data_IF_130948668904
#
_entry.id   IF_130948668904
#
_cell.length_a   1.000
_cell.length_b   1.000
_cell.length_c   1.000
_cell.angle_alpha   90.00
_cell.angle_beta   90.00
_cell.angle_gamma   90.00
#
_symmetry.space_group_name_H-M   'P 1'
#
loop_
_entity.id
_entity.type
_entity.pdbx_description
1 polymer ?
#
# COMPACT_ATOMS: atom_id res chain seq x y z
N UNK A 1 17.69 1.72 -8.49
CA UNK A 1 16.40 2.38 -8.36
C UNK A 1 16.62 3.04 -7.47
N UNK A 2 16.04 4.75 -8.17
CA UNK A 2 15.98 5.46 -7.26
C UNK A 2 14.50 6.20 -7.16
N UNK A 3 13.40 5.92 -6.02
CA UNK A 3 12.14 6.16 -6.04
C UNK A 3 11.37 7.10 -5.97
N UNK A 4 12.49 8.29 -5.22
CA UNK A 4 11.22 8.67 -4.35
C UNK A 4 10.98 10.03 -5.56
N UNK A 5 10.46 10.00 -6.30
CA UNK A 5 9.68 10.89 -7.46
C UNK A 5 8.19 9.75 -8.08
N UNK A 6 8.44 8.99 -7.40
CA UNK A 6 7.31 7.95 -7.61
C UNK A 6 6.22 8.31 -6.62
N UNK A 7 5.05 8.66 -7.19
CA UNK A 7 3.69 9.06 -6.56
C UNK A 7 2.71 7.84 -6.58
N UNK A 8 1.79 7.92 -6.31
CA UNK A 8 0.31 6.93 -6.37
C UNK A 8 0.48 6.45 -7.90
N UNK A 9 0.59 5.28 -7.53
CA UNK A 9 0.43 4.41 -9.27
C UNK A 9 -0.43 3.29 -8.55
N UNK A 10 -1.39 2.67 -9.99
CA UNK A 10 -2.18 1.44 -9.74
C UNK A 10 -1.51 0.56 -9.79
N UNK A 11 -2.11 -0.70 -9.34
CA UNK A 11 -1.28 -1.84 -8.95
C UNK A 11 -0.79 -2.22 -9.88
N UNK A 12 -1.79 -2.31 -11.59
CA UNK A 12 -1.56 -2.86 -12.33
C UNK A 12 0.32 -2.54 -12.75
N UNK A 13 0.19 -1.19 -13.14
CA UNK A 13 1.08 -0.13 -13.71
C UNK A 13 2.47 -0.62 -13.29
N UNK A 14 2.23 -0.96 -11.34
CA UNK A 14 3.46 -1.20 -10.80
C UNK A 14 3.72 -2.80 -11.40
N UNK A 15 2.91 -3.89 -11.48
CA UNK A 15 2.87 -5.15 -12.05
C UNK A 15 3.60 -4.90 -13.08
N UNK A 16 3.38 -4.43 -13.98
CA UNK A 16 3.97 -4.03 -15.67
C UNK A 16 5.29 -3.78 -15.02
N UNK A 17 5.56 -2.33 -14.38
CA UNK A 17 6.76 -1.88 -14.23
C UNK A 17 8.02 -3.15 -13.58
N UNK A 18 7.30 -3.75 -12.41
CA UNK A 18 8.19 -4.99 -11.87
C UNK A 18 8.16 -5.97 -12.72
N UNK A 19 7.64 -6.12 -14.05
CA UNK A 19 7.76 -7.40 -14.89
C UNK A 19 8.89 -6.98 -15.69
N UNK A 20 9.17 -5.53 -16.20
CA UNK A 20 10.47 -5.05 -16.88
C UNK A 20 11.45 -5.52 -16.12
N UNK A 21 11.36 -4.84 -14.69
CA UNK A 21 12.28 -5.30 -13.88
C UNK A 21 12.97 -6.25 -13.92
N UNK A 22 11.91 -7.24 -13.50
CA UNK A 22 12.50 -8.65 -13.66
C UNK A 22 12.74 -9.09 -15.10
N UNK A 23 12.16 -8.78 -16.14
CA UNK A 23 13.21 -8.62 -17.62
C UNK A 23 14.70 -8.31 -17.60
N UNK A 24 15.15 -7.00 -17.15
CA UNK A 24 16.07 -6.22 -17.00
C UNK A 24 17.06 -7.38 -16.51
N UNK A 25 16.82 -8.26 -15.17
CA UNK A 25 17.71 -9.16 -14.43
C UNK A 25 17.83 -10.07 -14.98
N UNK A 26 16.61 -10.56 -15.96
CA UNK A 26 17.60 -11.72 -16.93
C UNK A 26 18.57 -11.47 -18.11
N UNK A 27 18.89 -10.36 -17.76
CA UNK A 27 20.21 -10.04 -18.51
C UNK A 27 21.36 -10.25 -17.64
N UNK A 28 21.39 -10.68 -16.46
CA UNK A 28 22.79 -10.90 -15.36
C UNK A 28 22.69 -9.64 -14.81
N UNK A 29 22.30 -8.54 -14.57
CA UNK A 29 22.57 -6.89 -14.79
C UNK A 29 22.26 -7.00 -12.83
N UNK A 30 22.86 -6.51 -12.13
CA UNK A 30 22.10 -6.59 -10.74
C UNK A 30 21.46 -5.22 -10.49
N UNK A 31 20.16 -5.71 -10.02
CA UNK A 31 19.56 -3.84 -9.74
C UNK A 31 19.48 -3.81 -8.12
N UNK A 32 19.71 -2.48 -8.16
CA UNK A 32 19.86 -2.41 -6.58
C UNK A 32 18.74 -1.11 -5.90
N UNK A 33 18.22 -1.09 -5.85
CA UNK A 33 16.60 -0.26 -4.90
C UNK A 33 17.09 0.48 -3.69
N UNK A 34 17.50 1.96 -3.96
CA UNK A 34 18.05 2.62 -2.68
C UNK A 34 16.73 3.84 -2.29
N UNK A 35 16.40 3.99 -0.89
CA UNK A 35 15.71 5.10 -1.17
C UNK A 35 16.17 5.19 1.04
N UNK A 36 15.92 6.75 0.70
CA UNK A 36 16.02 7.23 2.54
C UNK A 36 14.26 6.91 3.48
N UNK A 37 13.53 6.57 2.45
CA UNK A 37 12.06 5.90 2.62
C UNK A 37 11.53 5.34 1.67
N UNK A 38 10.48 4.23 2.05
CA UNK A 38 9.54 3.89 0.75
C UNK A 38 8.13 4.02 0.82
N UNK A 39 7.21 4.19 0.30
CA UNK A 39 5.99 4.08 0.31
C UNK A 39 5.90 2.84 -0.35
N UNK A 40 4.18 2.42 0.07
CA UNK A 40 3.80 1.12 -0.37
C UNK A 40 3.89 1.47 -1.76
N UNK A 41 3.98 2.19 -2.75
CA UNK A 41 4.46 2.00 -4.16
C UNK A 41 5.41 1.66 -4.58
N UNK A 42 6.34 2.57 -3.60
CA UNK A 42 7.64 2.86 -3.75
C UNK A 42 8.11 1.10 -3.73
N UNK A 43 8.04 0.42 -2.60
CA UNK A 43 8.21 -0.93 -2.01
C UNK A 43 8.11 -1.34 -2.75
N UNK A 44 6.60 -1.44 -3.36
CA UNK A 44 6.42 -2.91 -4.67
C UNK A 44 7.64 -2.62 -5.55
N UNK A 45 7.64 -1.63 -6.17
CA UNK A 45 8.80 -2.11 -7.31
C UNK A 45 10.66 -2.25 -6.48
N UNK A 46 10.87 -1.56 -5.20
CA UNK A 46 11.84 -1.79 -4.61
C UNK A 46 12.20 -3.12 -4.58
N UNK A 47 11.01 -4.17 -3.98
CA UNK A 47 10.97 -5.50 -3.98
C UNK A 47 11.30 -6.35 -5.05
N UNK A 48 11.24 -6.00 -6.31
CA UNK A 48 11.60 -6.43 -7.35
C UNK A 48 13.25 -6.43 -7.55
N UNK A 49 14.13 -5.80 -6.68
CA UNK A 49 15.26 -5.30 -6.78
C UNK A 49 16.47 -6.79 -6.53
N UNK A 50 17.56 -6.71 -6.47
CA UNK A 50 18.63 -7.40 -5.85
C UNK A 50 18.67 -7.91 -4.62
N UNK A 51 19.14 -6.39 -4.41
CA UNK A 51 19.15 -5.43 -2.75
C UNK A 51 18.27 -4.27 -2.78
N UNK A 52 17.79 -4.16 -1.62
CA UNK A 52 16.91 -2.97 -0.87
C UNK A 52 17.79 -2.98 0.05
N UNK A 53 18.08 -0.99 -0.04
CA UNK A 53 19.18 -0.53 1.36
C UNK A 53 18.03 0.93 1.64
N UNK A 54 17.91 0.98 2.55
CA UNK A 54 17.39 1.62 3.12
C UNK A 54 18.24 2.71 4.28
N UNK A 55 17.53 3.83 4.30
CA UNK A 55 18.11 5.05 5.23
C UNK A 55 18.20 4.78 6.91
N UNK A 56 19.19 4.37 7.77
CA UNK A 56 18.96 4.25 8.64
C UNK A 56 17.72 4.75 9.89
N UNK A 57 17.75 6.05 9.25
CA UNK A 57 16.48 6.86 10.00
C UNK A 57 15.33 6.70 8.93
N UNK A 58 15.39 5.98 8.07
CA UNK A 58 14.14 5.78 6.98
C UNK A 58 13.32 4.98 7.67
N UNK A 59 12.27 5.05 6.92
CA UNK A 59 10.58 4.01 7.15
C UNK A 59 10.35 3.35 6.02
N UNK A 60 10.04 2.49 6.22
CA UNK A 60 8.88 1.52 5.14
C UNK A 60 7.08 1.18 6.04
N UNK A 61 6.31 1.78 5.79
CA UNK A 61 4.61 1.81 5.92
C UNK A 61 3.86 0.74 5.02
N UNK A 62 2.96 0.03 4.95
CA UNK A 62 2.55 -0.25 4.72
C UNK A 62 0.71 -0.20 5.05
N UNK A 63 0.05 0.17 4.01
CA UNK A 63 -1.03 0.64 4.38
C UNK A 63 -2.38 0.21 3.75
N UNK A 64 -2.36 -0.52 3.21
CA UNK A 64 -3.21 -1.45 2.58
C UNK A 64 -3.74 -0.60 1.07
N UNK A 65 -5.22 -0.90 0.98
CA UNK A 65 -5.93 -0.14 0.18
C UNK A 65 -7.19 0.40 0.56
N UNK A 66 -7.52 1.37 0.60
CA UNK A 66 -9.03 2.48 1.41
C UNK A 66 -9.54 2.71 0.26
N UNK A 67 -10.80 3.17 0.62
CA UNK A 67 -11.83 3.96 -0.04
C UNK A 67 -12.34 4.68 0.89
N UNK A 68 -12.85 6.08 1.25
CA UNK A 68 -12.76 7.15 1.24
C UNK A 68 -13.80 7.67 0.55
N UNK A 69 -14.98 8.02 0.81
CA UNK A 69 -16.08 8.76 0.33
C UNK A 69 -16.86 9.76 1.29
N UNK A 70 -17.32 10.99 0.76
CA UNK A 70 -17.76 12.23 1.58
C UNK A 70 -19.15 11.74 1.31
N UNK A 71 -19.91 12.00 2.41
CA UNK A 71 -21.26 12.03 2.22
C UNK A 71 -22.26 13.25 3.16
N UNK A 72 -23.30 13.62 2.28
CA UNK A 72 -23.69 14.77 1.94
C UNK A 72 -25.00 15.23 2.60
N UNK A 73 -25.79 13.80 3.00
CA UNK A 73 -27.15 13.83 3.10
C UNK A 73 -27.73 15.19 4.39
N UNK A 74 -27.31 15.13 4.77
CA UNK A 74 -27.33 16.14 6.34
C UNK A 74 -27.14 17.41 5.92
N UNK A 75 -26.03 17.32 5.63
CA UNK A 75 -25.82 19.14 5.15
C UNK A 75 -26.81 19.25 4.17
N UNK A 76 -27.09 18.89 3.36
CA UNK A 76 -28.40 19.57 1.92
C UNK A 76 -29.57 19.18 2.69
N UNK A 77 -30.37 18.49 3.70
CA UNK A 77 -31.26 19.06 4.31
C UNK A 77 -31.06 20.03 5.11
N UNK A 78 -30.21 20.66 5.90
CA UNK A 78 -29.76 21.78 6.57
C UNK A 78 -30.00 23.02 5.69
N UNK A 79 -29.30 22.87 4.20
CA UNK A 79 -29.66 23.90 3.37
C UNK A 79 -30.53 23.92 2.38
N UNK A 80 -31.82 23.49 2.95
CA UNK A 80 -33.37 22.91 2.56
C UNK A 80 -32.86 22.08 0.55
N UNK A 81 -32.44 21.73 0.20
CA UNK A 81 -31.87 21.36 -0.89
C UNK A 81 -32.36 19.69 -1.04
N UNK A 82 -33.77 19.30 -1.55
CA UNK A 82 -34.33 18.33 -2.12
C UNK A 82 -33.55 17.81 -3.66
N UNK A 83 -33.26 16.47 -3.16
CA UNK A 83 -32.90 15.32 -4.18
C UNK A 83 -33.39 14.42 -4.74
N UNK A 84 -33.75 14.20 -5.98
CA UNK A 84 -34.77 13.74 -6.75
C UNK A 84 -33.95 11.94 -7.10
N UNK A 85 -33.79 11.15 -6.43
CA UNK A 85 -32.50 10.17 -6.76
C UNK A 85 -33.58 9.14 -7.43
N UNK A 86 -33.33 8.38 -8.76
CA UNK A 86 -34.53 7.23 -9.17
C UNK A 86 -32.83 6.27 -9.04
N UNK A 87 -32.47 5.16 -8.64
CA UNK A 87 -32.10 4.34 -8.22
C UNK A 87 -32.40 2.88 -8.58
N UNK A 88 -31.65 2.13 -8.76
CA UNK A 88 -32.42 0.58 -9.56
C UNK A 88 -31.14 -0.07 -8.99
N UNK A 89 -31.70 -1.46 -8.08
CA UNK A 89 -30.34 -2.37 -7.77
C UNK A 89 -29.53 -1.61 -6.48
N UNK A 90 -28.80 -2.98 -5.67
CA UNK A 90 -28.71 -3.31 -4.33
C UNK A 90 -27.38 -2.31 -4.31
N UNK A 91 -26.73 -2.88 -4.58
CA UNK A 91 -25.04 -2.29 -5.38
C UNK A 91 -24.89 -1.15 -5.77
N UNK A 92 -25.83 -0.65 -6.47
CA UNK A 92 -25.41 0.37 -7.17
C UNK A 92 -25.26 1.75 -6.22
N UNK A 93 -24.05 2.05 -5.31
CA UNK A 93 -24.03 3.32 -4.21
C UNK A 93 -23.46 4.54 -4.93
N UNK A 94 -23.27 4.76 -6.05
CA UNK A 94 -22.75 6.11 -6.45
C UNK A 94 -23.50 7.23 -5.97
N UNK A 95 -24.70 7.21 -5.77
CA UNK A 95 -25.97 8.41 -5.28
C UNK A 95 -25.69 8.01 -4.08
N UNK A 96 -25.23 7.21 -3.13
CA UNK A 96 -25.37 7.39 -1.43
C UNK A 96 -25.06 8.16 -0.57
N UNK A 97 -24.40 8.80 -1.53
CA UNK A 97 -23.81 10.42 -0.61
C UNK A 97 -24.36 11.60 -0.48
N UNK A 98 -25.52 11.38 -1.17
CA UNK A 98 -26.77 12.22 -1.25
C UNK A 98 -27.86 11.92 -0.74
N UNK A 99 -28.09 10.43 -0.47
CA UNK A 99 -28.72 10.08 0.40
C UNK A 99 -28.78 9.22 1.55
N UNK A 100 -27.69 9.74 2.16
CA UNK A 100 -27.19 8.59 3.40
C UNK A 100 -26.02 9.69 4.03
N UNK A 101 -25.80 9.34 5.61
CA UNK A 101 -24.46 10.11 5.82
C UNK A 101 -23.15 8.96 6.23
N UNK A 102 -23.56 7.65 5.43
CA UNK A 102 -22.85 6.42 5.56
C UNK A 102 -22.52 5.85 4.72
N UNK A 103 -21.45 4.84 4.45
CA UNK A 103 -21.61 4.08 3.43
C UNK A 103 -22.45 2.67 3.95
N UNK A 104 -23.28 2.38 2.73
CA UNK A 104 -24.45 1.13 2.81
C UNK A 104 -23.70 -0.49 3.72
N UNK A 105 -24.05 -0.90 3.69
CA UNK A 105 -23.73 -2.58 4.14
C UNK A 105 -22.87 -3.14 2.76
N UNK A 106 -24.22 -2.82 1.91
CA UNK A 106 -23.88 -4.00 0.47
C UNK A 106 -22.86 -2.85 -0.26
N UNK A 107 -22.73 -1.24 -0.08
CA UNK A 107 -21.46 -0.73 -0.76
C UNK A 107 -20.19 -1.15 0.09
N UNK A 108 -20.28 -1.22 1.71
CA UNK A 108 -19.37 -1.67 1.86
C UNK A 108 -18.66 -3.42 1.98
N UNK A 109 -19.62 -4.27 1.69
CA UNK A 109 -19.04 -5.86 1.14
C UNK A 109 -18.64 -5.17 -0.09
N UNK A 110 -19.42 -4.43 -1.21
CA UNK A 110 -18.57 -4.57 -2.71
C UNK A 110 -17.14 -3.79 -2.38
N UNK A 111 -16.38 -2.99 -1.51
CA UNK A 111 -15.55 -2.51 -1.29
C UNK A 111 -14.40 -3.43 -0.73
N UNK A 112 -14.90 -3.88 0.33
CA UNK A 112 -14.07 -4.54 0.75
C UNK A 112 -13.82 -6.14 -0.22
N UNK A 113 -14.36 -6.26 -0.73
CA UNK A 113 -13.96 -7.49 -1.69
C UNK A 113 -13.03 -7.03 -3.05
N UNK A 114 -13.21 -6.07 -3.38
CA UNK A 114 -12.33 -5.65 -4.63
C UNK A 114 -10.87 -4.44 -3.55
N UNK A 115 -11.24 -4.26 -2.46
CA UNK A 115 -10.07 -3.73 -1.46
C UNK A 115 -8.74 -4.84 -1.16
N UNK A 116 -9.55 -6.12 -0.46
CA UNK A 116 -9.31 -7.50 0.04
C UNK A 116 -8.49 -8.20 -0.93
N UNK A 117 -8.92 -8.00 -2.48
CA UNK A 117 -7.70 -8.78 -3.55
C UNK A 117 -6.77 -7.67 -3.90
N UNK A 118 -7.00 -6.65 -4.25
CA UNK A 118 -5.62 -5.57 -4.54
C UNK A 118 -4.93 -5.92 -3.73
N UNK A 119 -4.79 -5.93 -2.04
CA UNK A 119 -4.08 -5.99 -0.54
C UNK A 119 -3.70 -7.95 -1.39
N UNK A 120 -4.41 -8.34 -1.64
CA UNK A 120 -3.97 -9.88 -1.87
C UNK A 120 -3.15 -10.00 -2.74
N UNK A 121 -2.98 -9.54 -3.77
CA UNK A 121 -2.59 -9.45 -4.95
C UNK A 121 -1.08 -8.80 -4.50
N UNK A 122 -1.26 -7.68 -4.01
CA UNK A 122 0.31 -6.96 -3.54
C UNK A 122 1.17 -7.64 -2.93
N UNK A 123 0.59 -8.36 -2.02
CA UNK A 123 1.21 -8.97 -0.21
C UNK A 123 1.84 -10.33 -1.29
N UNK A 124 1.16 -11.17 -1.99
CA UNK A 124 1.68 -12.17 -2.96
C UNK A 124 2.93 -11.91 -3.80
N UNK A 125 2.67 -10.92 -4.88
CA UNK A 125 3.76 -10.11 -5.50
C UNK A 125 5.29 -9.86 -4.65
N UNK A 126 4.76 -9.27 -3.59
CA UNK A 126 6.12 -8.59 -2.61
C UNK A 126 6.41 -9.92 -2.00
N UNK A 127 5.82 -10.48 -1.24
CA UNK A 127 6.48 -12.07 -0.66
C UNK A 127 6.78 -13.37 -1.57
N UNK A 128 6.48 -13.25 -2.58
CA UNK A 128 7.29 -13.79 -3.82
C UNK A 128 9.03 -13.20 -4.00
N UNK A 129 8.75 -11.56 -4.29
CA UNK A 129 9.97 -10.91 -4.68
C UNK A 129 10.97 -11.23 -3.45
N UNK A 130 10.62 -10.94 -2.28
CA UNK A 130 11.37 -11.05 -1.10
C UNK A 130 11.49 -12.36 -0.57
N UNK A 131 11.13 -13.47 -0.85
CA UNK A 131 10.88 -14.63 -0.32
C UNK A 131 10.37 -15.32 1.12
N UNK A 132 9.22 -13.63 1.38
CA UNK A 132 9.05 -14.34 2.71
C UNK A 132 7.47 -14.29 3.09
N UNK A 133 7.33 -14.76 4.24
CA UNK A 133 5.98 -15.18 4.50
C UNK A 133 5.04 -14.05 4.64
N UNK A 134 3.82 -14.29 3.87
CA UNK A 134 2.47 -13.15 3.80
C UNK A 134 2.10 -13.18 5.20
N UNK A 135 2.68 -13.98 6.32
CA UNK A 135 2.22 -13.24 7.86
C UNK A 135 2.89 -12.22 8.06
N UNK A 136 3.92 -11.91 7.61
CA UNK A 136 4.35 -10.51 8.12
C UNK A 136 3.94 -9.21 7.57
N UNK A 137 2.61 -9.77 6.75
CA UNK A 137 1.74 -8.48 6.17
C UNK A 137 0.42 -8.04 7.73
N UNK A 138 0.47 -9.09 8.05
CA UNK A 138 -0.88 -8.79 8.70
C UNK A 138 -1.18 -8.69 10.19
N UNK A 139 0.02 -7.83 10.83
CA UNK A 139 0.74 -7.42 12.16
C UNK A 139 -0.47 -6.51 12.31
N UNK A 140 -1.46 -6.25 13.16
CA UNK A 140 -1.73 -5.10 13.86
C UNK A 140 -1.44 -3.90 14.44
N UNK A 141 -1.53 -2.90 14.63
CA UNK A 141 -0.94 -1.83 15.04
C UNK A 141 -0.44 -2.03 15.93
N UNK A 142 -0.71 -3.29 17.63
CA UNK A 142 -0.20 -3.38 18.35
C UNK A 142 0.75 -4.43 18.77
N UNK A 143 0.61 -5.39 17.37
CA UNK A 143 1.76 -6.21 17.42
C UNK A 143 3.29 -5.59 16.34
N UNK A 144 2.66 -4.52 15.53
CA UNK A 144 3.49 -3.63 15.09
C UNK A 144 4.60 -2.65 15.98
N UNK A 145 3.78 -2.05 16.33
CA UNK A 145 4.44 -1.36 17.51
C UNK A 145 5.48 -1.84 18.65
N UNK A 146 4.74 -3.64 18.93
CA UNK A 146 5.41 -3.79 19.87
C UNK A 146 7.06 -4.46 19.06
N UNK A 147 6.74 -4.67 17.97
CA UNK A 147 8.23 -5.13 16.52
C UNK A 147 9.00 -3.83 17.14
N UNK A 148 8.41 -2.50 16.36
CA UNK A 148 9.18 -1.81 16.15
C UNK A 148 10.24 -1.51 17.67
N UNK A 149 9.58 -1.08 19.26
CA UNK A 149 9.67 -1.31 20.44
C UNK A 149 10.91 -1.98 20.35
N UNK A 150 11.11 -3.60 20.30
CA UNK A 150 11.90 -4.43 20.09
C UNK A 150 13.33 -4.53 19.26
N UNK A 151 12.83 -3.22 18.35
CA UNK A 151 13.79 -2.89 17.29
C UNK A 151 14.59 -1.62 17.96
N UNK A 152 14.22 -1.40 19.29
CA UNK A 152 15.34 -0.18 19.57
C UNK A 152 14.08 1.46 18.64
N UNK A 153 12.80 1.22 18.71
CA UNK A 153 12.26 2.62 18.48
C UNK A 153 11.91 2.73 16.77
N UNK A 154 13.20 1.81 15.95
CA UNK A 154 13.29 2.20 14.68
C UNK A 154 12.57 1.42 13.45
N UNK A 155 11.76 1.61 12.60
CA UNK A 155 11.33 1.27 12.08
C UNK A 155 12.13 1.06 10.62
N UNK A 156 13.69 1.33 10.65
CA UNK A 156 14.42 0.91 9.60
C UNK A 156 14.97 -0.28 10.13
N UNK A 157 15.81 -0.45 11.39
CA UNK A 157 15.90 -1.92 11.87
C UNK A 157 14.78 -3.01 12.54
N UNK A 158 13.59 -2.96 12.44
CA UNK A 158 12.50 -3.35 12.03
C UNK A 158 12.55 -4.13 10.51
N UNK A 159 12.65 -3.18 9.64
CA UNK A 159 12.55 -3.68 8.53
C UNK A 159 13.84 -4.67 7.48
N UNK A 160 15.05 -4.59 8.40
CA UNK A 160 16.00 -5.14 8.50
C UNK A 160 16.06 -6.39 8.58
N UNK A 161 15.27 -6.40 10.48
CA UNK A 161 15.26 -7.79 11.10
C UNK A 161 14.10 -8.57 9.98
N UNK A 162 12.79 -8.36 9.54
CA UNK A 162 11.97 -9.33 8.93
C UNK A 162 12.26 -8.86 7.49
N UNK A 163 13.58 -8.93 6.94
CA UNK A 163 14.06 -9.59 5.55
C UNK A 163 13.16 -8.35 4.62
N UNK A 164 12.64 -7.00 5.07
CA UNK A 164 11.93 -5.93 4.03
C UNK A 164 12.95 -5.44 3.74
N UNK A 165 14.39 -5.14 4.05
CA UNK A 165 15.56 -4.62 3.36
C UNK A 165 16.48 -5.37 3.58
N UNK A 166 18.14 -5.22 2.80
CA UNK A 166 18.80 -6.40 2.73
C UNK A 166 20.15 -5.31 3.61
N UNK A 167 20.13 -3.93 3.45
CA UNK A 167 20.94 -3.53 4.46
C UNK A 167 20.59 -1.97 4.72
N UNK A 168 20.64 -1.41 5.88
CA UNK A 168 20.80 -0.19 6.19
C UNK A 168 22.25 0.97 5.69
N UNK A 169 21.84 1.61 5.02
CA UNK A 169 23.55 2.44 4.49
C UNK A 169 22.58 4.13 4.60
N UNK A 170 23.62 5.31 5.30
CA UNK A 170 23.20 6.67 4.87
C UNK A 170 23.88 6.73 3.45
N UNK A 171 23.29 7.98 3.59
CA UNK A 171 23.23 8.96 1.55
C UNK A 171 24.67 8.40 1.02
N UNK A 172 25.72 8.82 1.53
CA UNK A 172 27.31 8.40 1.46
C UNK A 172 27.07 7.60 1.21
N UNK A 173 26.72 6.59 1.63
CA UNK A 173 27.29 5.16 1.42
C UNK A 173 26.52 4.15 0.27
N UNK A 174 25.44 4.66 -0.31
CA UNK A 174 24.34 4.32 -1.67
C UNK A 174 25.09 5.26 -2.88
#
# INVERSE_FOLDING_TARGET
LKLDRLQNSGLTKLQDVGSAINYFKSSGKKVIAVGEQFSQAQYYLASHADNVWLNPRGWLLFEGFNSYQMYFKTALEKLSINQHIFRVGTYKSAVEPFMRDDMSPAAKEANLLWLNDLWSQYKHDVAKQRGISLDNFDDNAQVLLQKVEAANGSVAEYALQNNWVDDLKTREEM
#
